data_IF_028571063700
#
_entry.id   IF_028571063700
#
_cell.length_a   1.000
_cell.length_b   1.000
_cell.length_c   1.000
_cell.angle_alpha   90.00
_cell.angle_beta   90.00
_cell.angle_gamma   90.00
#
_symmetry.space_group_name_H-M   'P 1'
#
loop_
_entity.id
_entity.type
_entity.pdbx_description
1 polymer ?
#
# COMPACT_ATOMS: atom_id res chain seq x y z
N UNK A 1 32.27 -1.59 -14.55
CA UNK A 1 31.49 -2.06 -15.33
C UNK A 1 31.83 -3.52 -15.71
N UNK A 2 32.79 -3.79 -16.37
CA UNK A 2 33.21 -5.49 -16.68
C UNK A 2 33.70 -5.72 -14.98
N UNK A 3 34.22 -5.12 -14.11
CA UNK A 3 34.20 -5.60 -12.73
C UNK A 3 33.07 -6.46 -12.17
N UNK A 4 32.30 -5.88 -12.18
CA UNK A 4 30.84 -5.66 -11.60
C UNK A 4 30.16 -7.06 -12.53
N UNK A 5 30.41 -7.37 -13.57
CA UNK A 5 30.45 -8.36 -14.57
C UNK A 5 30.80 -9.71 -14.06
N UNK A 6 32.08 -9.82 -13.98
CA UNK A 6 33.32 -10.77 -13.59
C UNK A 6 32.85 -11.14 -12.56
N UNK A 7 32.55 -10.14 -10.97
CA UNK A 7 32.31 -10.34 -9.98
C UNK A 7 30.75 -11.30 -9.34
N UNK A 8 30.13 -11.24 -10.56
CA UNK A 8 28.66 -12.11 -10.36
C UNK A 8 28.77 -12.22 -11.58
N UNK A 9 29.18 -13.32 -12.27
CA UNK A 9 29.59 -13.76 -13.34
C UNK A 9 28.21 -13.64 -14.24
N UNK A 10 27.98 -12.07 -14.70
CA UNK A 10 27.28 -12.01 -15.85
C UNK A 10 28.05 -11.89 -17.20
N UNK A 11 27.51 -12.02 -18.25
CA UNK A 11 27.90 -11.35 -19.39
C UNK A 11 27.49 -9.94 -19.62
N UNK A 12 28.25 -8.96 -20.29
CA UNK A 12 28.63 -7.55 -20.16
C UNK A 12 27.26 -7.39 -21.00
N UNK A 13 26.61 -8.57 -21.89
CA UNK A 13 25.44 -7.83 -22.82
C UNK A 13 23.90 -7.94 -22.26
N UNK A 14 24.04 -9.39 -21.06
CA UNK A 14 23.18 -8.97 -19.77
C UNK A 14 22.55 -8.67 -19.30
N UNK A 15 24.02 -7.41 -18.64
CA UNK A 15 23.55 -6.34 -18.17
C UNK A 15 23.03 -5.68 -19.14
N UNK A 16 23.83 -5.16 -20.06
CA UNK A 16 22.97 -4.01 -21.17
C UNK A 16 21.69 -4.26 -21.29
N UNK A 17 21.34 -5.54 -21.62
CA UNK A 17 19.83 -5.89 -21.81
C UNK A 17 18.94 -5.50 -20.80
N UNK A 18 19.61 -5.90 -19.13
CA UNK A 18 18.58 -4.93 -18.23
C UNK A 18 18.81 -3.69 -17.95
N UNK A 19 19.55 -3.25 -17.53
CA UNK A 19 19.59 -1.63 -18.17
C UNK A 19 18.65 -1.09 -19.09
N UNK A 20 18.99 -1.98 -20.19
CA UNK A 20 18.12 -1.14 -21.25
C UNK A 20 16.37 -1.40 -20.83
N UNK A 21 15.97 -2.53 -20.68
CA UNK A 21 14.77 -2.58 -20.36
C UNK A 21 14.59 -1.95 -18.66
N UNK A 22 15.13 -2.19 -17.58
CA UNK A 22 14.60 -1.12 -16.47
C UNK A 22 15.05 0.51 -16.96
N UNK A 23 15.19 1.33 -18.30
CA UNK A 23 14.88 2.12 -18.60
C UNK A 23 13.67 2.69 -19.27
N UNK A 24 13.25 2.20 -20.01
CA UNK A 24 12.10 1.45 -20.31
C UNK A 24 11.15 1.47 -19.65
N UNK A 25 11.09 0.63 -18.71
CA UNK A 25 9.76 0.52 -17.58
C UNK A 25 9.92 2.10 -16.50
N UNK A 26 11.33 2.58 -16.30
CA UNK A 26 11.15 4.01 -15.87
C UNK A 26 10.62 4.96 -16.57
N UNK A 27 10.55 4.90 -18.28
CA UNK A 27 9.62 5.59 -19.04
C UNK A 27 8.84 5.58 -19.22
N UNK A 28 8.00 4.19 -18.76
CA UNK A 28 6.64 3.73 -19.02
C UNK A 28 5.65 4.57 -17.83
N UNK A 29 6.60 4.23 -16.69
CA UNK A 29 5.82 4.59 -15.32
C UNK A 29 6.01 5.95 -15.17
N UNK A 30 6.63 6.50 -16.13
CA UNK A 30 6.56 8.36 -16.05
C UNK A 30 5.73 8.97 -17.01
N UNK A 31 5.01 8.24 -17.41
CA UNK A 31 4.21 8.57 -18.41
C UNK A 31 2.56 8.14 -17.63
N UNK A 32 2.54 7.31 -16.69
CA UNK A 32 1.06 7.35 -15.63
C UNK A 32 1.07 8.55 -15.43
N UNK A 33 0.70 9.92 -15.59
CA UNK A 33 0.44 10.78 -14.63
C UNK A 33 -0.29 9.97 -13.80
N UNK A 34 0.29 10.37 -12.61
CA UNK A 34 -0.98 9.39 -11.42
C UNK A 34 -1.33 10.89 -11.51
N UNK A 35 -3.07 10.74 -11.58
CA UNK A 35 -4.07 11.58 -11.56
C UNK A 35 -4.45 11.25 -9.86
N UNK A 36 -4.10 12.04 -9.09
CA UNK A 36 -4.14 12.39 -7.71
C UNK A 36 -6.10 12.85 -7.92
N UNK A 37 -6.59 11.58 -7.66
CA UNK A 37 -8.20 11.91 -7.53
C UNK A 37 -8.67 12.14 -6.20
N UNK A 38 -8.95 13.27 -5.53
CA UNK A 38 -9.64 13.54 -4.72
C UNK A 38 -10.97 12.97 -4.40
N UNK A 39 -10.70 11.93 -3.42
CA UNK A 39 -12.17 11.32 -2.80
C UNK A 39 -12.63 11.74 -1.80
N UNK A 40 -13.76 12.16 -1.97
CA UNK A 40 -14.96 12.50 -1.18
C UNK A 40 -14.91 12.13 -0.35
N UNK A 41 -14.46 11.76 0.86
CA UNK A 41 -15.24 11.04 2.05
C UNK A 41 -16.43 11.71 2.94
N UNK A 42 -16.77 11.19 3.35
CA UNK A 42 -18.21 11.79 3.91
C UNK A 42 -17.28 12.24 5.39
N UNK A 43 -17.59 13.34 5.93
CA UNK A 43 -16.58 13.99 6.96
C UNK A 43 -17.60 12.61 8.24
N UNK A 44 -16.62 12.02 8.87
CA UNK A 44 -17.53 11.28 9.64
C UNK A 44 -17.65 12.10 10.78
N UNK A 45 -19.72 11.63 11.30
CA UNK A 45 -20.55 12.49 11.60
C UNK A 45 -19.85 13.16 12.78
N UNK A 46 -19.85 14.66 12.39
CA UNK A 46 -19.79 15.42 13.40
C UNK A 46 -19.94 15.60 14.70
N UNK A 47 -19.60 15.03 15.56
CA UNK A 47 -18.90 15.15 17.05
C UNK A 47 -19.10 13.68 17.51
N UNK A 48 -18.90 12.46 16.81
CA UNK A 48 -18.64 11.53 17.41
C UNK A 48 -17.63 10.95 18.00
N UNK A 49 -17.15 11.02 19.08
CA UNK A 49 -15.89 10.65 19.19
C UNK A 49 -15.56 8.83 19.59
N UNK A 50 -14.96 8.88 18.31
CA UNK A 50 -14.89 6.89 17.87
C UNK A 50 -13.62 7.07 19.77
N UNK A 51 -14.08 5.53 20.49
CA UNK A 51 -13.22 5.44 21.69
C UNK A 51 -12.49 4.34 21.53
N UNK A 52 -12.00 4.00 20.49
CA UNK A 52 -11.12 2.36 19.78
C UNK A 52 -11.20 2.45 18.42
N UNK A 53 -9.55 1.95 18.38
CA UNK A 53 -9.59 1.44 17.06
C UNK A 53 -9.23 0.11 17.33
N UNK A 54 -9.30 -1.30 16.19
CA UNK A 54 -9.56 -2.39 15.77
C UNK A 54 -8.12 -2.77 14.72
N UNK A 55 -7.18 -3.44 15.02
CA UNK A 55 -6.22 -3.70 13.77
C UNK A 55 -6.74 -5.26 13.69
N UNK A 56 -7.62 -5.21 12.38
CA UNK A 56 -7.37 -6.90 12.28
C UNK A 56 -6.14 -7.27 11.38
N UNK A 57 -6.01 -9.09 11.13
CA UNK A 57 -5.27 -9.75 10.71
C UNK A 57 -5.16 -9.39 9.15
N UNK A 58 -6.34 -8.83 8.21
CA UNK A 58 -6.42 -8.63 6.82
C UNK A 58 -5.69 -7.22 6.76
N UNK A 59 -5.60 -6.49 7.60
CA UNK A 59 -4.93 -5.29 7.55
C UNK A 59 -5.85 -4.22 6.85
N UNK A 60 -7.19 -4.39 7.81
CA UNK A 60 -8.23 -2.97 7.76
C UNK A 60 -8.27 -2.92 9.28
N UNK A 61 -8.59 -1.34 9.35
CA UNK A 61 -8.43 -0.70 10.97
C UNK A 61 -9.89 -0.30 10.70
N UNK A 62 -10.93 -0.62 11.65
CA UNK A 62 -12.38 -0.98 12.02
C UNK A 62 -12.27 0.62 13.23
N UNK A 63 -12.81 1.98 12.95
CA UNK A 63 -12.98 2.76 14.46
C UNK A 63 -14.17 2.52 15.00
N UNK A 64 -14.39 2.49 15.96
CA UNK A 64 -15.44 1.98 16.87
C UNK A 64 -15.80 3.11 17.53
N UNK A 65 -17.49 3.54 17.59
CA UNK A 65 -17.97 4.89 18.08
C UNK A 65 -18.17 4.35 19.66
N UNK A 66 -18.13 5.44 20.42
CA UNK A 66 -18.71 5.28 21.99
C UNK A 66 -19.70 4.41 22.49
N UNK A 67 -20.43 4.27 21.67
CA UNK A 67 -21.85 3.67 22.04
C UNK A 67 -22.45 2.54 21.34
N UNK A 68 -21.40 1.42 20.61
CA UNK A 68 -21.14 0.45 20.00
C UNK A 68 -21.98 -0.75 20.78
N UNK A 69 -23.08 -1.31 20.61
CA UNK A 69 -23.21 -1.84 21.37
C UNK A 69 -22.14 -3.47 21.40
N UNK A 70 -22.83 -3.89 22.51
CA UNK A 70 -21.52 -4.88 23.23
C UNK A 70 -21.47 -5.78 22.48
N UNK A 71 -22.61 -6.37 22.30
CA UNK A 71 -23.12 -7.51 20.91
C UNK A 71 -22.19 -7.51 20.01
N UNK A 72 -22.17 -6.39 19.30
CA UNK A 72 -21.63 -6.56 18.30
C UNK A 72 -19.99 -5.98 18.43
N UNK A 73 -19.24 -5.41 19.22
CA UNK A 73 -18.03 -5.28 19.78
C UNK A 73 -17.54 -6.80 19.69
N UNK A 74 -18.61 -7.70 20.52
CA UNK A 74 -17.87 -9.17 20.83
C UNK A 74 -17.96 -10.03 19.51
N UNK A 75 -18.72 -9.32 18.60
CA UNK A 75 -18.45 -10.34 17.20
C UNK A 75 -17.04 -9.76 16.53
N UNK A 76 -17.13 -8.41 16.52
CA UNK A 76 -16.26 -7.78 15.74
C UNK A 76 -14.41 -8.14 16.53
N UNK A 77 -14.82 -8.56 17.58
CA UNK A 77 -13.72 -9.11 18.37
C UNK A 77 -13.14 -10.31 17.66
N UNK A 78 -14.13 -11.31 17.45
CA UNK A 78 -14.38 -12.41 16.79
C UNK A 78 -13.61 -12.52 15.61
N UNK A 79 -14.00 -11.85 14.89
CA UNK A 79 -13.48 -11.50 13.41
C UNK A 79 -12.64 -11.33 12.74
N UNK A 80 -11.29 -10.73 13.80
CA UNK A 80 -10.52 -9.61 13.07
C UNK A 80 -8.92 -10.17 13.00
#
# INVERSE_FOLDING_TARGET
MREFCRQHGLVLTTLQRWLAQARRYRQQSSDTKADFVEVKVSPPVRGERWAAELYCSSGRVLRLAHDIPTELLQQLLRAC
#
